data_IF_878971343751
#
_entry.id   IF_878971343751
#
_cell.length_a   1.000
_cell.length_b   1.000
_cell.length_c   1.000
_cell.angle_alpha   90.00
_cell.angle_beta   90.00
_cell.angle_gamma   90.00
#
_symmetry.space_group_name_H-M   'P 1'
#
loop_
_entity.id
_entity.type
_entity.pdbx_description
1 polymer ?
#
# COMPACT_ATOMS: atom_id res chain seq x y z
N UNK A 1 39.98 -39.87 -24.74
CA UNK A 1 39.12 -38.55 -25.51
C UNK A 1 37.78 -39.58 -24.04
N UNK A 2 38.25 -38.64 -23.76
CA UNK A 2 37.17 -38.57 -22.13
C UNK A 2 35.78 -38.13 -22.21
N UNK A 3 34.95 -39.40 -22.36
CA UNK A 3 33.62 -39.46 -22.12
C UNK A 3 33.51 -38.84 -21.02
N UNK A 4 32.30 -37.60 -21.34
CA UNK A 4 31.94 -36.37 -19.98
C UNK A 4 31.14 -37.82 -19.09
N UNK A 5 32.03 -37.67 -17.59
CA UNK A 5 31.53 -38.57 -16.74
C UNK A 5 30.99 -37.22 -15.83
N UNK A 6 30.47 -35.73 -16.28
CA UNK A 6 29.95 -34.57 -15.83
C UNK A 6 28.68 -34.86 -15.28
N UNK A 7 28.06 -35.63 -15.81
CA UNK A 7 26.74 -35.48 -15.40
C UNK A 7 26.04 -36.84 -13.97
N UNK A 8 27.03 -37.49 -14.36
CA UNK A 8 27.33 -38.87 -13.04
C UNK A 8 28.01 -37.87 -11.51
N UNK A 9 28.95 -37.15 -11.77
CA UNK A 9 29.92 -36.55 -10.76
C UNK A 9 28.86 -35.51 -10.64
N UNK A 10 28.50 -34.90 -11.15
CA UNK A 10 27.34 -33.96 -10.67
C UNK A 10 26.44 -34.37 -9.73
N UNK A 11 26.19 -35.39 -10.17
CA UNK A 11 24.74 -36.16 -9.37
C UNK A 11 25.13 -36.71 -8.13
N UNK A 12 26.48 -36.66 -7.45
CA UNK A 12 27.34 -37.31 -6.76
C UNK A 12 27.20 -35.60 -5.39
N UNK A 13 26.89 -34.75 -6.16
CA UNK A 13 26.78 -33.44 -5.02
C UNK A 13 25.79 -33.60 -4.97
N UNK A 14 25.52 -33.81 -3.51
CA UNK A 14 24.09 -34.06 -2.82
C UNK A 14 23.50 -32.14 -2.65
N UNK A 15 24.56 -31.31 -2.69
CA UNK A 15 23.66 -29.73 -2.24
C UNK A 15 23.42 -29.22 -3.29
N UNK A 16 24.07 -29.25 -4.64
CA UNK A 16 23.15 -29.32 -6.48
C UNK A 16 21.81 -30.17 -6.38
N UNK A 17 22.15 -30.78 -6.33
CA UNK A 17 20.86 -32.13 -6.48
C UNK A 17 19.64 -31.17 -5.45
N UNK A 18 19.68 -31.32 -3.97
CA UNK A 18 19.11 -30.70 -3.31
C UNK A 18 18.38 -29.11 -3.81
N UNK A 19 19.21 -28.12 -4.01
CA UNK A 19 19.09 -27.00 -4.92
C UNK A 19 18.01 -27.26 -5.89
N UNK A 20 18.41 -28.58 -6.72
CA UNK A 20 17.43 -28.41 -8.21
C UNK A 20 16.35 -28.68 -7.25
N UNK A 21 16.29 -30.06 -6.96
CA UNK A 21 14.69 -30.36 -6.63
C UNK A 21 14.07 -29.34 -5.48
N UNK A 22 14.76 -28.08 -4.79
CA UNK A 22 13.77 -27.03 -4.06
C UNK A 22 13.74 -26.25 -5.21
N UNK A 23 14.01 -26.13 -6.18
CA UNK A 23 14.13 -24.78 -7.48
C UNK A 23 12.25 -26.11 -8.35
N UNK A 24 12.23 -27.18 -8.44
CA UNK A 24 12.02 -27.11 -8.97
C UNK A 24 10.16 -27.46 -8.55
N UNK A 25 10.72 -27.49 -7.24
CA UNK A 25 9.11 -27.66 -6.38
C UNK A 25 8.09 -26.13 -6.00
N UNK A 26 9.78 -25.19 -6.09
CA UNK A 26 9.43 -23.89 -5.94
C UNK A 26 8.75 -23.85 -7.24
N UNK A 27 9.41 -23.80 -8.14
CA UNK A 27 8.32 -23.50 -9.72
C UNK A 27 7.05 -24.12 -9.48
N UNK A 28 6.56 -25.62 -8.98
CA UNK A 28 5.12 -26.00 -9.53
C UNK A 28 4.62 -25.13 -7.89
N UNK A 29 4.92 -24.45 -6.92
CA UNK A 29 4.02 -24.11 -5.93
C UNK A 29 3.84 -22.33 -6.20
N UNK A 30 4.62 -21.99 -7.30
CA UNK A 30 3.97 -20.65 -8.15
C UNK A 30 3.20 -21.32 -9.31
N UNK A 31 3.50 -22.44 -9.84
CA UNK A 31 2.51 -22.35 -10.97
C UNK A 31 0.89 -22.81 -10.15
N UNK A 32 0.85 -23.43 -9.17
CA UNK A 32 -0.50 -23.86 -8.87
C UNK A 32 -0.89 -22.31 -7.94
N UNK A 33 -0.08 -21.25 -7.89
CA UNK A 33 -0.74 -20.17 -6.54
C UNK A 33 -1.08 -19.06 -8.08
N UNK A 34 -0.30 -18.74 -9.30
CA UNK A 34 -1.06 -18.50 -10.29
C UNK A 34 -1.91 -19.06 -11.09
N UNK A 35 -2.12 -20.45 -11.38
CA UNK A 35 -3.03 -20.64 -11.60
C UNK A 35 -4.75 -20.57 -10.92
N UNK A 36 -4.44 -20.65 -9.10
CA UNK A 36 -5.63 -20.29 -8.47
C UNK A 36 -5.71 -18.84 -8.81
N UNK A 37 -5.13 -17.57 -8.80
CA UNK A 37 -5.27 -16.23 -9.09
C UNK A 37 -5.18 -16.10 -10.47
N UNK A 38 -4.89 -16.39 -11.46
CA UNK A 38 -5.87 -16.37 -12.72
C UNK A 38 -6.92 -17.03 -12.96
N UNK A 39 -7.61 -17.67 -12.62
CA UNK A 39 -9.01 -18.28 -12.23
C UNK A 39 -9.92 -17.55 -11.91
N UNK A 40 -9.78 -16.16 -10.63
CA UNK A 40 -10.36 -15.40 -10.27
C UNK A 40 -10.74 -14.20 -10.94
N UNK A 41 -12.22 -13.74 -11.25
CA UNK A 41 -13.15 -12.92 -12.50
C UNK A 41 -12.54 -12.13 -11.51
N UNK A 42 -11.18 -11.16 -12.43
CA UNK A 42 -10.52 -9.73 -12.35
C UNK A 42 -11.77 -8.60 -11.99
N UNK A 43 -12.74 -9.13 -13.30
CA UNK A 43 -14.08 -7.85 -12.91
C UNK A 43 -14.68 -7.85 -11.39
N UNK A 44 -15.26 -8.89 -11.04
CA UNK A 44 -15.81 -8.67 -9.91
C UNK A 44 -14.84 -8.45 -8.51
N UNK A 45 -13.27 -8.05 -8.14
CA UNK A 45 -12.47 -7.71 -7.28
C UNK A 45 -13.03 -6.13 -7.03
N UNK A 46 -12.15 -5.55 -5.66
CA UNK A 46 -12.57 -4.61 -5.75
C UNK A 46 -11.04 -4.04 -6.01
N UNK A 47 -11.04 -2.85 -5.93
CA UNK A 47 -10.07 -1.80 -6.73
C UNK A 47 -8.81 -2.60 -5.65
N UNK A 48 -9.12 -2.62 -4.64
CA UNK A 48 -8.19 -2.78 -3.53
C UNK A 48 -7.56 -4.40 -3.78
N UNK A 49 -8.06 -5.19 -4.23
CA UNK A 49 -8.01 -6.40 -4.87
C UNK A 49 -7.18 -6.42 -5.91
N UNK A 50 -8.25 -5.46 -7.16
CA UNK A 50 -7.60 -5.02 -8.48
C UNK A 50 -5.90 -5.05 -8.43
N UNK A 51 -5.49 -3.78 -7.54
CA UNK A 51 -3.82 -3.03 -7.19
C UNK A 51 -3.11 -4.48 -6.70
N UNK A 52 -3.25 -5.08 -6.13
CA UNK A 52 -2.62 -6.46 -5.80
C UNK A 52 -2.74 -7.80 -6.34
N UNK A 53 -3.28 -7.63 -7.59
CA UNK A 53 -3.75 -8.68 -8.79
C UNK A 53 -2.13 -8.36 -9.44
N UNK A 54 -2.49 -7.12 -10.21
CA UNK A 54 -2.07 -6.34 -11.20
C UNK A 54 -0.32 -6.52 -10.51
N UNK A 55 -0.12 -5.89 -9.46
CA UNK A 55 1.37 -6.36 -8.94
C UNK A 55 1.83 -7.60 -8.53
N UNK A 56 1.00 -8.82 -8.27
CA UNK A 56 1.15 -10.31 -8.29
C UNK A 56 1.89 -10.28 -10.01
N UNK A 57 1.08 -10.36 -10.49
CA UNK A 57 1.34 -11.08 -11.81
C UNK A 57 2.08 -10.01 -12.94
N UNK A 58 2.85 -8.42 -12.48
CA UNK A 58 4.05 -8.18 -12.83
C UNK A 58 4.75 -8.47 -11.96
N UNK A 59 5.25 -8.56 -10.61
CA UNK A 59 6.14 -8.85 -9.95
C UNK A 59 6.83 -10.39 -10.43
N UNK A 60 5.85 -11.33 -10.22
CA UNK A 60 6.10 -12.91 -10.59
C UNK A 60 6.78 -12.92 -11.96
N UNK A 61 6.25 -12.29 -12.96
CA UNK A 61 6.66 -12.45 -14.56
C UNK A 61 7.88 -11.72 -14.60
N UNK A 62 8.68 -10.69 -14.30
CA UNK A 62 9.64 -9.83 -13.79
C UNK A 62 10.78 -11.03 -12.90
N UNK A 63 10.14 -11.63 -12.14
CA UNK A 63 11.17 -12.35 -10.95
C UNK A 63 11.53 -13.72 -12.34
N UNK A 64 10.78 -14.34 -12.44
CA UNK A 64 10.91 -15.25 -13.05
C UNK A 64 11.22 -15.19 -14.44
N UNK A 65 11.58 -14.07 -15.20
CA UNK A 65 12.58 -14.07 -16.09
C UNK A 65 13.84 -13.43 -15.89
N UNK A 66 14.09 -13.04 -14.44
CA UNK A 66 15.12 -13.26 -13.61
C UNK A 66 15.66 -14.23 -13.49
N UNK A 67 15.11 -15.26 -13.19
CA UNK A 67 15.60 -16.67 -12.59
C UNK A 67 15.98 -17.35 -13.92
N UNK A 68 15.28 -16.92 -15.04
CA UNK A 68 15.27 -17.69 -16.32
C UNK A 68 16.57 -17.14 -16.76
N UNK A 69 16.98 -15.73 -16.82
CA UNK A 69 18.61 -15.03 -17.04
C UNK A 69 19.39 -15.93 -16.25
N UNK A 70 19.46 -15.74 -14.62
CA UNK A 70 20.22 -16.09 -14.23
C UNK A 70 20.94 -17.81 -14.30
N UNK A 71 19.83 -18.51 -14.56
CA UNK A 71 19.92 -20.36 -14.65
C UNK A 71 20.79 -19.89 -16.45
N UNK A 72 19.97 -19.29 -17.56
CA UNK A 72 21.24 -19.11 -18.78
C UNK A 72 22.49 -18.72 -18.55
N UNK A 73 23.25 -18.48 -17.25
CA UNK A 73 24.24 -17.88 -17.09
C UNK A 73 24.50 -16.41 -17.52
N UNK A 74 23.15 -15.82 -18.33
CA UNK A 74 23.16 -14.38 -18.28
C UNK A 74 24.13 -13.30 -17.79
N UNK A 75 24.74 -12.69 -17.84
CA UNK A 75 25.08 -11.47 -17.01
C UNK A 75 23.89 -10.21 -16.36
N UNK A 76 23.37 -10.27 -15.67
CA UNK A 76 22.20 -9.52 -15.22
C UNK A 76 23.15 -7.92 -14.87
N UNK A 77 24.28 -7.36 -15.09
CA UNK A 77 24.69 -6.16 -14.56
C UNK A 77 24.01 -5.25 -15.79
N UNK A 78 24.82 -6.06 -17.00
CA UNK A 78 24.64 -5.22 -18.16
C UNK A 78 22.69 -5.37 -18.47
N UNK A 79 22.09 -5.97 -18.34
CA UNK A 79 20.65 -6.47 -18.32
C UNK A 79 19.75 -5.45 -17.63
N UNK A 80 18.61 -4.90 -18.24
CA UNK A 80 17.43 -3.99 -17.60
C UNK A 80 16.52 -4.63 -16.55
N UNK A 81 17.07 -5.89 -16.36
CA UNK A 81 15.84 -6.24 -15.95
C UNK A 81 15.67 -5.46 -14.17
N UNK A 82 17.05 -5.45 -13.78
CA UNK A 82 17.08 -4.12 -12.82
C UNK A 82 15.76 -3.50 -12.43
N UNK A 83 16.05 -2.77 -13.88
CA UNK A 83 15.15 -1.34 -13.79
C UNK A 83 13.51 -1.82 -13.71
N UNK A 84 13.23 -3.12 -14.62
CA UNK A 84 12.11 -3.41 -14.40
C UNK A 84 11.61 -3.69 -12.71
N UNK A 85 12.61 -4.51 -12.20
CA UNK A 85 12.74 -4.96 -10.75
C UNK A 85 12.33 -3.51 -9.90
N UNK A 86 13.23 -2.77 -9.93
CA UNK A 86 12.63 -1.46 -9.39
C UNK A 86 11.88 -0.62 -9.70
N UNK A 87 11.12 -0.69 -10.89
CA UNK A 87 10.36 -0.19 -11.37
C UNK A 87 8.44 -0.96 -10.39
N UNK A 88 9.04 -1.95 -10.67
CA UNK A 88 7.50 -3.26 -9.79
C UNK A 88 7.59 -2.38 -8.46
N UNK A 89 8.75 -2.25 -8.25
CA UNK A 89 8.98 -1.86 -6.14
C UNK A 89 8.68 -0.75 -6.29
N UNK A 90 8.68 0.54 -6.64
CA UNK A 90 8.03 1.93 -6.59
C UNK A 90 6.68 1.57 -7.03
N UNK A 91 5.91 0.87 -8.17
CA UNK A 91 4.64 0.48 -7.84
C UNK A 91 4.01 0.27 -6.57
N UNK A 92 4.69 -0.44 -5.97
CA UNK A 92 4.04 -1.58 -5.09
C UNK A 92 4.52 -0.49 -3.68
N UNK A 93 5.61 0.41 -3.32
CA UNK A 93 5.41 1.34 -2.44
C UNK A 93 4.65 2.39 -2.45
N UNK A 94 4.14 2.66 -3.95
CA UNK A 94 3.30 4.00 -4.19
C UNK A 94 1.55 3.42 -3.86
N UNK A 95 1.47 1.96 -4.11
CA UNK A 95 0.25 0.98 -3.86
C UNK A 95 0.18 0.86 -2.79
N UNK A 96 1.16 0.94 -1.70
CA UNK A 96 1.05 0.30 -0.19
C UNK A 96 0.75 2.38 0.42
N UNK A 97 1.06 3.26 -0.04
CA UNK A 97 1.17 4.53 0.16
C UNK A 97 -0.28 5.08 -0.17
N UNK A 98 -0.99 5.06 -1.08
CA UNK A 98 -2.72 4.90 -1.52
C UNK A 98 -3.14 4.18 -0.65
N UNK A 99 -2.76 3.08 -0.10
CA UNK A 99 -3.86 1.88 0.50
C UNK A 99 -3.84 2.51 2.09
N UNK A 100 -2.72 3.05 2.45
CA UNK A 100 -2.28 3.54 3.61
C UNK A 100 -3.16 4.71 4.24
N UNK A 101 -3.09 5.51 3.24
CA UNK A 101 -3.90 6.85 3.16
C UNK A 101 -5.62 6.62 3.73
N UNK A 102 -5.62 5.79 3.17
CA UNK A 102 -7.14 5.33 3.76
C UNK A 102 -7.28 4.80 5.41
N UNK A 103 -6.51 4.32 6.10
CA UNK A 103 -6.48 4.69 7.00
C UNK A 103 -5.48 5.29 8.29
N UNK A 104 -5.70 6.35 7.88
CA UNK A 104 -5.02 7.46 8.37
C UNK A 104 -5.91 8.35 9.26
N UNK A 105 -5.80 8.48 10.80
CA UNK A 105 -5.98 9.08 11.24
C UNK A 105 -6.43 10.80 10.33
N UNK A 106 -8.05 11.31 10.28
CA UNK A 106 -7.80 12.41 10.31
C UNK A 106 -8.26 13.56 10.92
N UNK A 107 -7.34 14.66 10.81
CA UNK A 107 -7.41 15.87 11.49
C UNK A 107 -9.23 16.38 11.72
N UNK A 108 -10.02 16.60 12.25
CA UNK A 108 -11.26 17.17 12.47
C UNK A 108 -11.08 18.64 12.30
N UNK A 109 -10.78 18.85 10.60
CA UNK A 109 -10.77 20.34 10.58
C UNK A 109 -11.51 21.47 11.55
N UNK A 110 -12.67 21.00 11.81
CA UNK A 110 -13.44 22.35 12.32
C UNK A 110 -13.40 22.22 13.87
N UNK A 111 -12.62 21.18 14.63
CA UNK A 111 -11.89 21.17 15.58
C UNK A 111 -10.79 22.11 15.53
N UNK A 112 -10.01 21.74 14.46
CA UNK A 112 -9.01 22.68 14.25
C UNK A 112 -8.96 24.04 14.08
N UNK A 113 -9.53 24.56 13.33
CA UNK A 113 -10.58 25.58 13.09
C UNK A 113 -10.48 26.43 14.17
N UNK A 114 -11.53 25.83 15.37
CA UNK A 114 -11.76 26.21 16.65
C UNK A 114 -10.87 26.30 17.31
N UNK A 115 -9.99 25.37 17.57
CA UNK A 115 -8.56 25.84 18.56
C UNK A 115 -7.82 27.37 18.25
N UNK A 116 -7.57 27.53 17.09
CA UNK A 116 -7.11 28.51 16.33
C UNK A 116 -7.85 29.66 16.13
N UNK A 117 -8.93 29.54 16.16
CA UNK A 117 -10.09 30.28 16.24
C UNK A 117 -9.65 31.36 17.74
N UNK A 118 -9.78 30.65 18.47
CA UNK A 118 -9.49 30.40 20.39
C UNK A 118 -8.26 30.74 20.79
N UNK A 119 -7.07 30.68 20.11
CA UNK A 119 -5.75 30.99 20.50
C UNK A 119 -5.65 32.17 19.87
N UNK A 120 -6.18 32.60 18.25
CA UNK A 120 -5.51 33.98 17.87
C UNK A 120 -7.14 35.31 18.28
N UNK A 121 -8.00 34.86 19.68
CA UNK A 121 -8.78 35.99 19.97
C UNK A 121 -8.03 36.55 20.86
N UNK A 122 -8.46 37.97 20.10
CA UNK A 122 -7.98 38.88 21.22
C UNK A 122 -9.06 39.54 21.44
N UNK A 123 -8.82 40.67 22.94
CA UNK A 123 -10.45 41.28 23.35
C UNK A 123 -10.50 42.63 22.38
N UNK A 124 -9.96 43.00 21.43
CA UNK A 124 -10.13 43.70 20.74
C UNK A 124 -11.53 43.38 19.41
N UNK A 125 -11.10 41.85 19.29
CA UNK A 125 -12.10 41.08 18.36
C UNK A 125 -13.14 40.95 18.92
N UNK A 126 -14.12 41.56 19.85
CA UNK A 126 -15.13 41.47 20.84
C UNK A 126 -15.85 42.36 20.39
N UNK A 127 -15.40 44.08 19.78
CA UNK A 127 -16.11 44.87 19.10
C UNK A 127 -16.44 44.65 17.60
N UNK A 128 -15.50 43.78 16.93
CA UNK A 128 -16.07 43.21 15.72
C UNK A 128 -17.04 42.22 15.44
N UNK A 129 -16.82 41.48 16.31
CA UNK A 129 -18.00 40.22 16.56
C UNK A 129 -19.25 40.73 17.33
N UNK A 130 -19.49 41.47 18.04
CA UNK A 130 -20.49 42.20 19.07
C UNK A 130 -21.12 42.96 17.35
N UNK A 131 -20.57 43.54 16.36
CA UNK A 131 -21.14 44.05 15.31
C UNK A 131 -22.21 42.94 14.39
N UNK A 132 -21.67 41.63 14.44
CA UNK A 132 -22.63 40.88 13.71
C UNK A 132 -22.51 39.49 14.38
N UNK A 133 -23.25 39.91 15.58
CA UNK A 133 -23.60 38.70 16.19
C UNK A 133 -24.99 39.44 16.37
N UNK A 134 -26.24 40.80 16.34
CA UNK A 134 -27.24 40.83 16.90
C UNK A 134 -28.36 39.61 16.84
N UNK A 135 -27.21 38.50 17.33
CA UNK A 135 -28.21 37.43 17.59
C UNK A 135 -28.41 37.23 19.16
N UNK A 136 -29.98 37.83 19.18
CA UNK A 136 -30.92 38.06 20.60
C UNK A 136 -30.35 36.88 21.27
N UNK A 137 -29.64 36.90 22.29
CA UNK A 137 -29.36 36.28 23.66
C UNK A 137 -30.55 36.45 24.34
N UNK A 138 -31.66 35.87 24.26
CA UNK A 138 -32.83 36.12 25.22
C UNK A 138 -32.35 35.47 26.49
N UNK A 139 -31.78 36.50 27.98
CA UNK A 139 -31.66 36.45 28.81
C UNK A 139 -32.81 36.04 29.56
N UNK A 140 -33.78 34.88 29.98
CA UNK A 140 -34.85 34.98 30.35
C UNK A 140 -34.44 35.24 31.82
N UNK A 141 -35.11 36.49 32.52
CA UNK A 141 -35.23 36.63 33.83
C UNK A 141 -36.08 36.26 33.90
N UNK A 142 -35.91 35.57 35.10
CA UNK A 142 -37.37 34.78 36.28
C UNK A 142 -37.75 36.00 37.15
N UNK A 143 -39.06 36.69 37.45
CA UNK A 143 -39.30 37.01 38.65
C UNK A 143 -39.45 35.95 40.03
N UNK A 144 -39.32 36.50 41.01
CA UNK A 144 -39.03 36.01 42.01
C UNK A 144 -40.44 34.91 42.36
N UNK A 145 -41.59 34.74 41.43
CA UNK A 145 -42.10 33.47 41.22
C UNK A 145 -41.77 32.38 40.80
N UNK A 146 -40.86 32.25 39.38
CA UNK A 146 -40.01 31.41 38.69
C UNK A 146 -40.81 31.46 37.69
N UNK A 147 -41.50 32.75 36.88
CA UNK A 147 -41.85 32.97 35.48
C UNK A 147 -40.98 33.80 34.95
N UNK A 148 -41.07 33.49 33.67
CA UNK A 148 -40.25 34.05 32.67
C UNK A 148 -40.67 35.73 32.49
N UNK A 149 -39.69 36.77 32.41
CA UNK A 149 -40.06 38.38 32.45
C UNK A 149 -39.73 38.45 30.79
N UNK A 150 -40.48 39.06 30.08
CA UNK A 150 -40.38 39.21 28.89
C UNK A 150 -39.67 40.68 28.55
#
# INVERSE_FOLDING_TARGET
MATLDLDEELLKDEELVTNIKNLDHSIVNIETLLESRMSTDYNSLSVEEKIKHDLLIAFTLNSLYWVYLRLGGNDLTTHNIKRELNRVKSTMDMAKSALGKKNMLRVDKKAAERFIDHALWTPDNKKRRSQNMETSNKKIKFDENGDPSN
#
